data_IF_597619004977
#
_entry.id   IF_597619004977
#
_cell.length_a   1.000
_cell.length_b   1.000
_cell.length_c   1.000
_cell.angle_alpha   90.00
_cell.angle_beta   90.00
_cell.angle_gamma   90.00
#
_symmetry.space_group_name_H-M   'P 1'
#
loop_
_entity.id
_entity.type
_entity.pdbx_description
1 polymer ?
#
# COMPACT_ATOMS: atom_id res chain seq x y z
N UNK A 1 -15.64 5.27 -6.87
CA UNK A 1 -15.56 4.27 -6.24
C UNK A 1 -15.37 3.04 -6.22
N UNK A 2 -15.55 2.75 -7.51
CA UNK A 2 -14.66 1.50 -8.07
C UNK A 2 -13.08 1.35 -8.46
N UNK A 3 -13.03 2.21 -8.48
CA UNK A 3 -11.10 2.41 -8.21
C UNK A 3 -10.86 2.32 -7.15
N UNK A 4 -11.30 2.83 -5.84
CA UNK A 4 -10.93 2.02 -4.34
C UNK A 4 -11.45 1.09 -4.15
N UNK A 5 -12.08 0.38 -4.46
CA UNK A 5 -12.14 -1.35 -4.30
C UNK A 5 -11.14 -2.02 -5.53
N UNK A 6 -10.79 -1.98 -6.11
CA UNK A 6 -10.43 -2.39 -7.21
C UNK A 6 -8.66 -1.97 -6.49
N UNK A 7 -8.41 -1.13 -6.31
CA UNK A 7 -7.19 -1.17 -5.31
C UNK A 7 -6.77 -1.91 -3.89
N UNK A 8 -7.66 -1.58 -3.35
CA UNK A 8 -7.61 -2.17 -2.13
C UNK A 8 -8.43 -3.18 -1.84
N UNK A 9 -8.87 -4.16 -3.02
CA UNK A 9 -9.75 -5.46 -2.95
C UNK A 9 -7.71 -6.12 -3.03
N UNK A 10 -6.67 -5.76 -2.79
CA UNK A 10 -5.61 -6.38 -3.06
C UNK A 10 -4.85 -6.85 -1.78
N UNK A 11 -4.82 -7.34 -1.10
CA UNK A 11 -3.90 -7.49 -0.05
C UNK A 11 -2.60 -6.94 0.02
N UNK A 12 -1.56 -6.99 -0.80
CA UNK A 12 -0.28 -6.57 -0.54
C UNK A 12 -0.84 -4.80 -0.85
N UNK A 13 -1.54 -4.51 -1.63
CA UNK A 13 -1.65 -2.49 -1.83
C UNK A 13 -2.62 -2.21 -0.28
N UNK A 14 -2.95 -3.08 0.12
CA UNK A 14 -3.56 -2.48 1.30
C UNK A 14 -2.74 -2.20 2.94
N UNK A 15 -1.65 -3.97 2.47
CA UNK A 15 -0.80 -3.72 3.44
C UNK A 15 0.03 -2.55 3.49
N UNK A 16 -0.02 -2.51 2.32
CA UNK A 16 1.22 -1.18 1.84
C UNK A 16 0.61 0.42 2.29
N UNK A 17 -0.66 0.70 1.92
CA UNK A 17 -1.19 1.99 2.19
C UNK A 17 -1.39 1.92 3.65
N UNK A 18 -1.61 0.91 4.27
CA UNK A 18 -2.04 1.05 6.02
C UNK A 18 -0.30 1.03 6.54
N UNK A 19 0.66 0.98 5.76
CA UNK A 19 2.48 0.70 6.28
C UNK A 19 2.90 2.38 6.08
N UNK A 20 2.27 3.28 5.27
CA UNK A 20 2.76 4.16 4.61
C UNK A 20 1.86 5.27 5.79
N UNK A 21 0.46 5.06 5.89
CA UNK A 21 -0.31 5.65 6.90
C UNK A 21 0.46 5.81 8.50
N UNK A 22 0.82 4.69 8.92
CA UNK A 22 1.42 4.16 10.22
C UNK A 22 2.68 5.46 9.95
N UNK A 23 3.46 5.82 8.99
CA UNK A 23 4.65 6.48 8.67
C UNK A 23 5.87 5.37 9.18
N UNK A 24 5.49 4.37 8.62
CA UNK A 24 6.30 3.20 9.09
C UNK A 24 7.37 2.66 7.74
N UNK A 25 7.24 3.10 6.60
CA UNK A 25 7.90 3.22 5.63
C UNK A 25 8.04 4.51 5.11
N UNK A 26 9.42 4.65 4.14
CA UNK A 26 9.66 5.87 3.54
C UNK A 26 10.27 5.22 2.27
N UNK A 27 10.57 4.46 1.96
CA UNK A 27 11.17 3.77 0.99
C UNK A 27 10.45 2.00 0.53
N UNK A 28 10.71 1.51 -1.07
CA UNK A 28 10.58 0.99 -1.11
C UNK A 28 11.32 -0.23 -1.08
N UNK A 29 12.33 -0.07 -0.55
CA UNK A 29 13.22 -1.27 0.25
C UNK A 29 12.44 -1.83 1.63
N UNK A 30 11.88 -0.77 2.34
CA UNK A 30 11.12 -0.65 3.22
C UNK A 30 9.62 -2.04 3.59
N UNK A 31 9.38 -1.81 2.15
CA UNK A 31 8.06 -2.50 1.66
C UNK A 31 8.65 -3.95 1.13
N UNK A 32 9.69 -4.00 0.59
CA UNK A 32 10.48 -5.39 0.60
C UNK A 32 10.88 -6.21 1.76
N UNK A 33 11.59 -5.37 2.93
CA UNK A 33 11.67 -6.61 4.07
C UNK A 33 10.38 -6.76 4.42
N UNK A 34 9.39 -6.13 4.33
CA UNK A 34 7.83 -6.31 4.68
C UNK A 34 7.34 -7.21 3.94
N UNK A 35 7.64 -7.97 3.00
CA UNK A 35 7.04 -8.81 2.05
C UNK A 35 7.71 -9.92 2.13
N UNK A 36 8.26 -10.39 2.70
CA UNK A 36 9.80 -11.91 3.09
C UNK A 36 10.66 -11.88 1.75
N UNK A 37 10.79 -10.81 1.55
CA UNK A 37 12.23 -10.78 0.06
C UNK A 37 12.41 -11.91 -0.68
N UNK A 38 11.68 -12.23 -1.14
CA UNK A 38 11.65 -13.19 -2.46
C UNK A 38 11.76 -12.24 -3.85
N UNK A 39 12.29 -12.81 -4.46
CA UNK A 39 12.75 -12.15 -5.93
C UNK A 39 11.29 -12.23 -6.41
N UNK A 40 10.23 -12.79 -6.60
CA UNK A 40 9.16 -12.85 -6.88
C UNK A 40 7.62 -11.84 -6.32
N UNK A 41 8.52 -11.48 -5.27
CA UNK A 41 7.51 -10.52 -4.80
C UNK A 41 8.49 -8.99 -5.05
N UNK A 42 9.61 -9.10 -5.27
CA UNK A 42 10.54 -7.67 -5.73
C UNK A 42 9.48 -7.37 -6.48
N UNK A 43 9.79 -8.50 -8.00
CA UNK A 43 9.32 -8.07 -9.43
C UNK A 43 7.67 -7.83 -9.22
N UNK A 44 6.83 -8.14 -8.64
CA UNK A 44 5.47 -7.66 -7.87
C UNK A 44 5.28 -6.46 -7.47
N UNK A 45 6.15 -5.96 -6.53
CA UNK A 45 6.40 -4.68 -6.05
C UNK A 45 6.52 -3.55 -7.27
N UNK A 46 7.59 -3.99 -7.44
CA UNK A 46 8.24 -2.75 -8.67
C UNK A 46 7.23 -2.73 -9.70
N UNK A 47 6.63 -3.61 -10.25
CA UNK A 47 5.97 -3.90 -11.13
C UNK A 47 4.59 -4.31 -11.45
N UNK A 48 3.87 -4.71 -10.49
CA UNK A 48 2.55 -4.34 -10.38
C UNK A 48 1.62 -3.56 -9.22
N UNK A 49 2.16 -3.46 -8.05
CA UNK A 49 1.59 -2.91 -7.20
C UNK A 49 1.96 -1.47 -6.88
N UNK A 50 3.38 -1.34 -6.81
CA UNK A 50 3.89 0.42 -6.91
C UNK A 50 3.60 1.19 -7.80
N UNK A 51 3.33 0.37 -9.07
CA UNK A 51 2.56 1.85 -10.45
C UNK A 51 1.04 1.76 -10.27
N UNK A 52 0.56 1.08 -9.56
CA UNK A 52 -0.82 1.06 -9.65
C UNK A 52 -1.40 1.91 -8.64
N UNK A 53 -0.56 2.01 -7.55
CA UNK A 53 -0.87 2.64 -6.40
C UNK A 53 -0.73 4.24 -6.65
N UNK A 54 0.78 4.48 -7.60
CA UNK A 54 1.05 5.55 -8.16
C UNK A 54 -0.20 6.22 -9.41
N UNK A 55 -0.57 5.09 -10.00
CA UNK A 55 -1.41 5.86 -11.60
C UNK A 55 -3.19 5.93 -10.38
N UNK A 56 -3.07 5.83 -9.70
CA UNK A 56 -4.12 5.95 -8.98
C UNK A 56 -4.00 6.98 -7.73
N UNK A 57 -2.83 7.47 -7.62
CA UNK A 57 -2.70 8.58 -6.86
C UNK A 57 -2.60 8.50 -5.78
N UNK A 58 -2.67 7.79 -5.28
CA UNK A 58 -2.98 6.93 -3.81
C UNK A 58 -1.43 6.81 -2.85
N UNK A 59 -0.11 7.01 -3.71
CA UNK A 59 1.55 6.94 -3.43
C UNK A 59 2.05 7.85 -4.57
N UNK A 60 3.03 8.40 -4.25
CA UNK A 60 4.05 9.30 -4.87
C UNK A 60 5.27 8.12 -4.77
N UNK A 61 5.82 7.63 -5.98
CA UNK A 61 7.06 6.96 -6.07
C UNK A 61 7.91 7.42 -7.27
N UNK A 62 9.02 7.82 -6.51
CA UNK A 62 10.39 8.13 -7.03
C UNK A 62 11.28 6.54 -7.30
N UNK A 63 11.06 6.53 -8.83
CA UNK A 63 11.69 5.28 -9.33
C UNK A 63 13.74 5.16 -9.20
N UNK A 64 13.84 6.52 -8.93
CA UNK A 64 15.50 6.51 -9.44
C UNK A 64 16.26 6.77 -7.41
N UNK A 65 15.45 7.22 -7.00
CA UNK A 65 15.80 7.52 -5.12
C UNK A 65 15.04 5.73 -4.26
N UNK A 66 13.76 5.27 -4.69
CA UNK A 66 13.04 4.32 -4.20
C UNK A 66 12.34 5.05 -2.65
N UNK A 67 12.47 6.04 -3.04
CA UNK A 67 11.22 7.10 -2.22
C UNK A 67 10.00 7.04 -2.15
N UNK A 68 8.86 6.56 -1.20
CA UNK A 68 7.42 6.10 -1.71
C UNK A 68 6.77 7.21 -0.15
N UNK A 69 5.64 8.35 -0.92
CA UNK A 69 4.92 9.20 0.27
C UNK A 69 3.91 8.95 -0.36
N UNK A 70 2.68 9.68 1.14
CA UNK A 70 1.80 9.80 0.13
C UNK A 70 1.45 10.72 -0.83
N UNK A 71 0.19 9.96 -1.80
CA UNK A 71 0.01 10.92 -2.96
C UNK A 71 -1.19 11.52 -2.48
N UNK A 72 -1.46 12.33 -3.88
CA UNK A 72 -2.26 13.61 -3.95
C UNK A 72 -3.45 13.45 -3.25
N UNK A 73 -3.99 11.84 -3.84
CA UNK A 73 -5.45 11.54 -3.62
C UNK A 73 -4.90 10.50 -2.24
N UNK A 74 -4.65 10.44 -1.28
CA UNK A 74 -4.22 9.52 -0.03
C UNK A 74 -5.71 9.82 0.68
N UNK A 75 -6.25 10.71 0.61
CA UNK A 75 -6.97 11.17 1.93
C UNK A 75 -8.67 10.66 0.83
N UNK A 76 -8.17 10.20 -0.25
CA UNK A 76 -9.97 9.30 -0.62
C UNK A 76 -10.04 8.00 0.24
N UNK A 77 -8.72 7.33 0.65
CA UNK A 77 -8.41 6.17 1.28
C UNK A 77 -8.31 6.09 2.45
N UNK A 78 -7.50 7.61 2.91
CA UNK A 78 -7.62 7.72 4.45
C UNK A 78 -8.60 6.76 5.44
N UNK A 79 -10.13 7.16 4.99
CA UNK A 79 -11.02 6.94 6.15
C UNK A 79 -11.13 5.48 6.62
N UNK A 80 -11.18 4.74 5.15
CA UNK A 80 -11.07 3.33 4.81
C UNK A 80 -10.12 3.04 5.55
N UNK A 81 -8.81 3.21 5.23
CA UNK A 81 -7.51 2.86 6.33
C UNK A 81 -7.91 2.57 7.85
N UNK A 82 -7.99 3.73 8.27
CA UNK A 82 -8.80 4.44 9.74
C UNK A 82 -9.55 3.12 10.10
N UNK A 83 -10.47 3.31 9.47
CA UNK A 83 -11.63 1.84 9.55
C UNK A 83 -11.62 0.89 10.07
N UNK A 84 -10.48 0.08 9.00
CA UNK A 84 -9.36 -1.22 8.98
C UNK A 84 -8.46 -1.16 10.60
N UNK A 85 -8.51 -0.33 10.64
CA UNK A 85 -7.09 -0.15 11.89
C UNK A 85 -7.89 -0.27 13.30
N UNK A 86 -8.86 0.54 12.83
CA UNK A 86 -10.28 1.06 14.31
C UNK A 86 -11.09 -0.49 14.68
N UNK A 87 -11.13 -1.41 13.85
CA UNK A 87 -11.80 -2.61 13.48
C UNK A 87 -11.04 -4.05 13.22
N UNK A 88 -9.78 -3.76 13.70
CA UNK A 88 -8.79 -4.99 13.21
C UNK A 88 -9.20 -6.42 13.62
N UNK A 89 -9.92 -6.07 15.06
CA UNK A 89 -10.37 -7.30 15.76
C UNK A 89 -11.61 -8.14 15.34
N UNK A 90 -12.15 -7.26 14.51
CA UNK A 90 -13.40 -7.82 13.62
C UNK A 90 -13.46 -8.04 12.47
N UNK A 91 -12.26 -8.30 11.82
CA UNK A 91 -11.86 -8.49 10.47
C UNK A 91 -11.37 -10.58 10.44
N UNK A 92 -11.74 -11.14 9.62
CA UNK A 92 -11.80 -11.80 9.54
C UNK A 92 -10.36 -12.81 9.52
N UNK A 93 -9.92 -13.83 10.15
CA UNK A 93 -8.40 -14.57 10.07
C UNK A 93 -7.48 -14.31 9.02
N UNK A 94 -6.45 -13.51 8.90
CA UNK A 94 -6.09 -13.24 7.52
C UNK A 94 -5.75 -12.21 6.67
N UNK A 95 -7.25 -11.63 7.19
CA UNK A 95 -7.29 -10.07 6.86
C UNK A 95 -6.79 -8.89 7.53
N UNK A 96 -6.04 -7.89 7.37
CA UNK A 96 -6.04 -7.36 6.04
C UNK A 96 -5.38 -7.87 4.74
#
# INVERSE_FOLDING_TARGET
>A
MDRVMDILANRHRRLMVLSLKRGGVETETDLMFRSSGREEAEMALRHTHLPKLEEAGYIEWNRETGEVSKGSRFDEIEPILELIENHSDELPPGWP
#
